data_IF_853815998848
#
_entry.id   IF_853815998848
#
_cell.length_a   1.000
_cell.length_b   1.000
_cell.length_c   1.000
_cell.angle_alpha   90.00
_cell.angle_beta   90.00
_cell.angle_gamma   90.00
#
_symmetry.space_group_name_H-M   'P 1'
#
loop_
_entity.id
_entity.type
_entity.pdbx_description
1 polymer ?
#
# COMPACT_ATOMS: atom_id res chain seq x y z
N UNK A 1 14.58 -5.13 -14.53
CA UNK A 1 13.01 -5.99 -14.94
C UNK A 1 12.26 -6.09 -13.78
N UNK A 2 12.50 -5.32 -12.52
CA UNK A 2 11.71 -5.15 -11.54
C UNK A 2 10.57 -4.06 -10.60
N UNK A 3 11.21 -2.70 -11.22
CA UNK A 3 10.69 -1.37 -10.40
C UNK A 3 9.11 -0.96 -10.54
N UNK A 4 9.01 -1.36 -12.08
CA UNK A 4 7.54 -1.54 -12.82
C UNK A 4 6.42 -1.97 -12.33
N UNK A 5 6.93 -3.71 -12.13
CA UNK A 5 6.41 -4.63 -11.83
C UNK A 5 5.38 -4.42 -10.22
N UNK A 6 6.75 -3.74 -9.52
CA UNK A 6 6.41 -3.83 -8.04
C UNK A 6 5.96 -2.74 -7.95
N UNK A 7 6.09 -1.41 -8.86
CA UNK A 7 5.09 -0.48 -8.79
C UNK A 7 3.24 -1.17 -8.73
N UNK A 8 3.41 -1.59 -9.69
CA UNK A 8 1.89 -2.26 -10.33
C UNK A 8 1.35 -2.89 -9.16
N UNK A 9 2.28 -3.89 -7.98
CA UNK A 9 1.66 -5.12 -7.09
C UNK A 9 1.39 -3.85 -6.10
N UNK A 10 1.95 -3.15 -5.58
CA UNK A 10 1.92 -1.64 -4.97
C UNK A 10 0.14 -1.37 -4.48
N UNK A 11 0.04 -0.70 -6.44
CA UNK A 11 -1.02 -0.32 -7.09
C UNK A 11 -1.97 -0.91 -6.96
N UNK A 12 -2.14 -2.60 -6.79
CA UNK A 12 -3.11 -3.52 -6.74
C UNK A 12 -3.75 -3.66 -5.28
N UNK A 13 -2.23 -4.04 -4.57
CA UNK A 13 -2.55 -4.00 -2.87
C UNK A 13 -3.21 -3.10 -2.41
N UNK A 14 -2.81 -1.40 -2.85
CA UNK A 14 -3.55 -0.43 -2.74
C UNK A 14 -4.88 -0.38 -2.56
N UNK A 15 -5.29 -1.29 -3.97
CA UNK A 15 -7.01 -1.37 -4.02
C UNK A 15 -7.72 -2.57 -3.87
N UNK A 16 -6.78 -3.31 -3.07
CA UNK A 16 -7.20 -4.49 -2.40
C UNK A 16 -7.60 -4.49 -1.22
N UNK A 17 -6.23 -3.51 -0.46
CA UNK A 17 -7.14 -2.61 0.98
C UNK A 17 -8.15 -2.02 0.76
N UNK A 18 -8.43 -1.23 -0.34
CA UNK A 18 -9.64 -0.14 0.17
C UNK A 18 -10.44 -1.22 -0.01
N UNK A 19 -10.90 -2.52 -0.93
CA UNK A 19 -11.82 -3.20 -0.94
C UNK A 19 -12.15 -4.05 -0.23
N UNK A 20 -10.89 -4.56 0.77
CA UNK A 20 -11.00 -5.31 2.36
C UNK A 20 -11.43 -4.16 3.57
N UNK A 21 -11.09 -2.49 3.37
CA UNK A 21 -11.55 -1.69 4.39
C UNK A 21 -13.80 -1.49 3.65
N UNK A 22 -13.77 -1.41 3.10
CA UNK A 22 -15.59 -1.55 2.12
C UNK A 22 -16.02 -2.77 2.60
N UNK A 23 -15.35 -4.07 2.51
CA UNK A 23 -16.03 -5.14 2.92
C UNK A 23 -16.09 -5.36 4.51
N UNK A 24 -15.11 -5.06 5.13
CA UNK A 24 -15.11 -4.92 6.55
C UNK A 24 -16.09 -3.76 7.38
N UNK A 25 -16.03 -2.99 6.64
CA UNK A 25 -17.57 -1.82 6.97
C UNK A 25 -18.55 -2.45 7.07
N UNK A 26 -18.81 -3.24 5.81
CA UNK A 26 -19.98 -3.74 5.13
C UNK A 26 -20.48 -4.89 6.11
N UNK A 27 -19.35 -5.71 6.80
CA UNK A 27 -19.80 -6.77 7.60
C UNK A 27 -20.23 -6.35 9.12
N UNK A 28 -19.52 -5.40 9.26
CA UNK A 28 -19.73 -4.37 10.43
C UNK A 28 -21.53 -4.09 10.12
N UNK A 29 -21.53 -3.71 9.32
CA UNK A 29 -23.11 -2.68 9.09
C UNK A 29 -24.34 -3.93 8.82
N UNK A 30 -23.71 -5.36 8.75
CA UNK A 30 -24.78 -6.48 8.07
C UNK A 30 -25.20 -7.62 9.97
N UNK A 31 -25.79 -6.40 11.28
CA UNK A 31 -26.23 -6.39 12.35
C UNK A 31 -26.76 -7.54 12.51
N UNK A 32 -27.60 -8.76 12.02
CA UNK A 32 -28.10 -9.77 12.39
C UNK A 32 -27.41 -11.03 11.93
N UNK A 33 -26.51 -11.35 11.62
CA UNK A 33 -25.42 -12.55 11.26
C UNK A 33 -24.24 -12.18 12.13
N UNK A 34 -24.18 -11.65 12.71
CA UNK A 34 -22.91 -11.09 13.59
C UNK A 34 -23.14 -11.16 15.23
N UNK A 35 -24.22 -11.13 15.70
CA UNK A 35 -24.88 -11.39 17.05
C UNK A 35 -24.07 -13.06 17.14
N UNK A 36 -24.37 -13.53 16.59
CA UNK A 36 -24.28 -15.13 17.03
C UNK A 36 -22.59 -15.13 17.22
N UNK A 37 -21.67 -13.99 16.31
CA UNK A 37 -20.23 -14.68 16.37
C UNK A 37 -19.73 -13.27 17.49
N UNK A 38 -20.35 -12.75 17.97
CA UNK A 38 -19.52 -12.00 18.78
C UNK A 38 -18.46 -11.02 18.18
N UNK A 39 -17.27 -10.71 19.50
CA UNK A 39 -16.37 -10.39 19.24
C UNK A 39 -15.06 -10.70 18.15
N UNK A 40 -15.37 -12.15 17.87
CA UNK A 40 -14.36 -12.24 16.38
C UNK A 40 -14.94 -11.14 15.41
N UNK A 41 -15.91 -11.04 14.88
CA UNK A 41 -16.40 -9.66 14.08
C UNK A 41 -15.59 -8.63 14.02
N UNK A 42 -15.83 -8.14 15.37
CA UNK A 42 -14.82 -7.06 15.77
C UNK A 42 -13.53 -6.85 15.68
N UNK A 43 -13.10 -8.46 15.92
CA UNK A 43 -11.87 -8.26 15.37
C UNK A 43 -10.97 -8.12 14.12
N UNK A 44 -11.87 -9.18 13.45
CA UNK A 44 -11.73 -9.27 11.73
C UNK A 44 -11.97 -7.95 11.09
N UNK A 45 -12.80 -6.99 11.21
CA UNK A 45 -12.97 -5.65 10.80
C UNK A 45 -12.00 -5.20 11.24
N UNK A 46 -11.31 -4.75 12.84
CA UNK A 46 -10.06 -4.12 13.15
C UNK A 46 -8.80 -5.05 12.56
N UNK A 47 -8.97 -5.86 12.27
CA UNK A 47 -7.57 -6.19 11.74
C UNK A 47 -7.91 -6.21 10.17
N UNK A 48 -8.69 -6.36 9.42
CA UNK A 48 -8.52 -5.17 7.92
C UNK A 48 -8.45 -3.89 7.92
N UNK A 49 -9.17 -3.69 8.56
CA UNK A 49 -8.78 -1.79 8.90
C UNK A 49 -7.09 -1.80 8.82
N UNK A 50 -6.86 -2.48 10.07
CA UNK A 50 -5.35 -2.04 10.25
C UNK A 50 -4.19 -2.56 8.95
N UNK A 51 -4.35 -3.68 8.65
CA UNK A 51 -3.84 -4.17 7.48
C UNK A 51 -3.88 -3.04 6.27
N UNK A 52 -4.87 -2.92 5.86
CA UNK A 52 -5.41 -1.26 4.74
C UNK A 52 -4.75 -0.78 4.86
N UNK A 53 -4.44 -0.25 6.54
CA UNK A 53 -3.32 0.94 6.95
C UNK A 53 -1.84 0.72 6.71
N UNK A 54 -1.42 -0.24 6.66
CA UNK A 54 0.01 -0.63 6.74
C UNK A 54 0.35 -1.14 5.40
N UNK A 55 -0.30 -1.42 4.61
CA UNK A 55 0.21 -1.92 3.54
C UNK A 55 0.17 -0.52 2.41
N UNK A 56 -0.77 0.85 3.09
CA UNK A 56 -0.72 2.19 2.30
C UNK A 56 0.99 2.91 2.90
N UNK A 57 1.72 2.67 3.44
CA UNK A 57 2.95 2.82 4.18
C UNK A 57 4.35 3.01 3.11
N UNK A 58 3.85 1.47 2.67
CA UNK A 58 5.69 1.40 1.20
C UNK A 58 5.20 1.94 -0.13
N UNK A 59 3.88 2.25 -0.35
CA UNK A 59 3.50 3.56 -1.13
C UNK A 59 4.11 5.15 -1.00
N UNK A 60 4.52 5.62 -0.11
CA UNK A 60 5.26 6.54 0.47
C UNK A 60 7.02 6.38 0.10
N UNK A 61 7.14 5.27 0.83
CA UNK A 61 8.85 4.72 0.82
C UNK A 61 9.49 4.25 -0.47
N UNK A 62 8.69 3.91 -1.41
CA UNK A 62 8.78 3.48 -2.99
C UNK A 62 9.18 4.57 -4.23
N UNK A 63 8.13 5.57 -3.46
CA UNK A 63 8.34 7.14 -4.36
C UNK A 63 9.52 7.34 -3.71
N UNK A 64 10.00 7.49 -2.45
CA UNK A 64 11.44 8.35 -1.76
C UNK A 64 12.63 7.53 -2.75
N UNK A 65 12.31 6.67 -2.51
CA UNK A 65 13.64 5.58 -2.85
C UNK A 65 13.72 5.93 -4.73
N UNK A 66 12.50 6.21 -5.38
CA UNK A 66 12.70 6.67 -6.68
C UNK A 66 13.40 7.85 -7.16
N UNK A 67 12.80 8.79 -6.17
CA UNK A 67 13.03 10.52 -6.32
C UNK A 67 15.12 10.44 -5.96
N UNK A 68 15.09 9.50 -5.01
CA UNK A 68 16.59 9.34 -4.59
C UNK A 68 17.64 8.60 -5.95
N UNK A 69 16.79 7.67 -6.30
CA UNK A 69 17.43 7.17 -7.75
C UNK A 69 17.84 8.19 -8.67
N UNK A 70 16.66 9.19 -8.90
CA UNK A 70 16.23 9.72 -9.56
C UNK A 70 18.08 10.77 -10.19
N UNK A 71 17.55 11.36 -8.67
CA UNK A 71 18.77 12.53 -8.43
C UNK A 71 20.39 11.82 -8.66
N UNK A 72 20.41 10.90 -8.30
CA UNK A 72 21.97 10.18 -7.90
C UNK A 72 22.24 9.80 -9.58
N UNK A 73 21.41 9.35 -10.62
CA UNK A 73 21.43 9.58 -12.22
C UNK A 73 21.84 10.87 -12.85
N UNK A 74 21.56 11.66 -12.17
CA UNK A 74 21.56 13.43 -13.21
C UNK A 74 22.82 13.36 -12.40
N UNK A 75 22.75 13.68 -11.47
CA UNK A 75 24.18 13.93 -10.66
C UNK A 75 25.20 12.74 -11.28
N UNK A 76 25.39 11.84 -11.72
CA UNK A 76 26.24 11.05 -12.73
C UNK A 76 26.63 11.58 -14.24
N UNK A 77 25.17 12.09 -14.69
CA UNK A 77 25.64 12.59 -15.99
C UNK A 77 26.12 13.89 -16.20
N UNK A 78 25.92 15.07 -14.89
CA UNK A 78 26.33 16.26 -15.13
C UNK A 78 28.07 16.04 -14.46
N UNK A 79 28.74 15.38 -13.98
CA UNK A 79 30.35 14.60 -13.75
C UNK A 79 30.93 14.25 -15.29
N UNK A 80 30.11 13.37 -15.73
CA UNK A 80 30.74 12.59 -17.44
C UNK A 80 30.42 13.60 -18.77
N UNK A 81 29.56 14.88 -18.01
CA UNK A 81 29.86 15.67 -19.28
C UNK A 81 30.61 16.93 -18.89
N UNK A 82 31.05 17.20 -17.68
CA UNK A 82 31.96 18.39 -17.32
C UNK A 82 33.89 17.61 -17.96
N UNK A 83 33.86 16.16 -17.65
CA UNK A 83 35.21 15.68 -18.18
C UNK A 83 35.31 15.39 -19.67
N UNK A 84 34.35 15.76 -20.59
CA UNK A 84 34.94 15.55 -21.90
C UNK A 84 34.88 17.13 -22.51
#
# INVERSE_FOLDING_TARGET
MTNERVLILLKIVMCCGLCLILLGIYLHLFNQTIEEMGVQGMIISAACVAIGMVLSLPTKMVITFILVKREAELQKQSVQISNK
#
